data_IF_127319898547
#
_entry.id   IF_127319898547
#
_cell.length_a   1.000
_cell.length_b   1.000
_cell.length_c   1.000
_cell.angle_alpha   90.00
_cell.angle_beta   90.00
_cell.angle_gamma   90.00
#
_symmetry.space_group_name_H-M   'P 1'
#
loop_
_entity.id
_entity.type
_entity.pdbx_description
1 polymer ?
#
# COMPACT_ATOMS: atom_id res chain seq x y z
N UNK A 1 12.30 -20.50 9.14
CA UNK A 1 11.72 -19.58 9.60
C UNK A 1 11.18 -18.76 10.66
N UNK A 2 11.61 -19.86 11.63
CA UNK A 2 10.97 -19.05 13.08
C UNK A 2 11.78 -17.63 13.65
N UNK A 3 12.59 -17.60 13.11
CA UNK A 3 13.52 -16.62 14.00
C UNK A 3 13.29 -15.03 13.09
N UNK A 4 12.57 -15.04 12.16
CA UNK A 4 12.18 -14.12 11.60
C UNK A 4 10.63 -14.12 11.32
N UNK A 5 10.04 -15.10 11.77
CA UNK A 5 9.05 -15.05 12.28
C UNK A 5 8.58 -14.06 14.50
N UNK A 6 9.77 -14.33 14.92
CA UNK A 6 9.74 -13.80 16.30
C UNK A 6 10.38 -12.03 15.85
N UNK A 7 11.33 -11.68 14.99
CA UNK A 7 11.70 -10.61 14.40
C UNK A 7 10.76 -9.45 13.78
N UNK A 8 9.78 -10.20 13.17
CA UNK A 8 8.65 -9.69 12.65
C UNK A 8 7.49 -9.25 13.39
N UNK A 9 6.98 -10.20 14.57
CA UNK A 9 6.20 -10.34 15.73
C UNK A 9 6.45 -9.15 16.56
N UNK A 10 8.21 -9.13 16.95
CA UNK A 10 8.19 -7.77 17.77
C UNK A 10 8.31 -6.68 16.71
N UNK A 11 8.58 -5.93 15.62
CA UNK A 11 8.12 -5.04 14.76
C UNK A 11 6.81 -4.57 15.23
N UNK A 12 5.60 -5.77 14.71
CA UNK A 12 4.87 -5.59 14.56
C UNK A 12 3.95 -4.67 15.90
N UNK A 13 4.11 -5.34 17.28
CA UNK A 13 4.36 -4.90 18.46
C UNK A 13 5.22 -3.83 19.08
N UNK A 14 6.29 -3.38 18.22
CA UNK A 14 6.52 -2.11 18.44
C UNK A 14 5.65 -0.80 17.31
N UNK A 15 5.52 -1.06 16.22
CA UNK A 15 4.37 -0.18 15.50
C UNK A 15 3.68 0.13 16.64
N UNK A 16 2.59 -1.03 16.83
CA UNK A 16 1.77 -0.89 17.50
C UNK A 16 1.49 -0.19 18.98
N UNK A 17 2.68 -0.40 19.85
CA UNK A 17 3.16 0.72 21.09
C UNK A 17 3.15 2.36 20.15
N UNK A 18 4.17 2.71 19.34
CA UNK A 18 4.24 4.01 18.64
C UNK A 18 2.56 4.16 18.50
N UNK A 19 1.83 3.32 17.71
CA UNK A 19 0.28 4.13 17.11
C UNK A 19 -0.40 4.12 18.67
N UNK A 20 -0.52 3.80 19.59
CA UNK A 20 -0.86 3.65 20.83
C UNK A 20 -0.67 4.89 21.38
N UNK A 21 0.76 5.36 21.43
CA UNK A 21 1.37 6.08 21.93
C UNK A 21 1.07 7.72 21.18
N UNK A 22 0.35 7.47 20.34
CA UNK A 22 0.75 8.77 18.98
C UNK A 22 -0.97 9.11 19.34
N UNK A 23 -2.03 7.73 19.15
CA UNK A 23 -3.57 8.24 19.66
C UNK A 23 -4.05 8.45 21.03
N UNK A 24 -2.71 8.47 21.85
CA UNK A 24 -3.05 8.55 23.39
C UNK A 24 -2.22 10.02 23.75
N UNK A 25 -1.82 10.77 22.62
CA UNK A 25 -1.22 11.96 23.03
C UNK A 25 0.13 11.88 23.66
N UNK A 26 0.36 10.57 23.95
CA UNK A 26 1.87 10.51 24.45
C UNK A 26 3.18 10.57 23.77
N UNK A 27 2.84 10.61 22.51
CA UNK A 27 4.53 10.84 21.69
C UNK A 27 3.80 11.39 20.26
N UNK A 28 4.37 12.43 20.04
CA UNK A 28 4.45 13.48 19.05
C UNK A 28 5.82 13.17 17.45
N UNK A 29 5.70 12.49 16.38
CA UNK A 29 6.16 12.47 15.23
C UNK A 29 5.51 12.97 14.06
N UNK A 30 6.06 13.13 13.41
CA UNK A 30 5.76 13.27 12.15
C UNK A 30 5.09 12.24 10.73
N UNK A 31 5.33 11.19 11.24
CA UNK A 31 4.12 10.21 10.56
C UNK A 31 2.78 10.02 11.02
N UNK A 32 2.03 10.22 10.15
CA UNK A 32 0.69 9.93 10.26
C UNK A 32 0.39 8.88 10.76
N UNK A 33 -0.62 8.66 11.97
CA UNK A 33 -1.37 7.87 12.61
C UNK A 33 -1.96 6.55 11.57
N UNK A 34 -2.19 6.76 10.27
CA UNK A 34 -2.61 6.12 9.36
C UNK A 34 -1.28 5.41 8.66
N UNK A 35 0.06 6.15 8.51
CA UNK A 35 0.99 5.76 8.19
C UNK A 35 1.52 4.33 8.73
N UNK A 36 1.61 4.98 10.24
CA UNK A 36 2.16 3.68 11.30
C UNK A 36 1.13 2.46 11.20
N UNK A 37 0.30 2.81 11.11
CA UNK A 37 -1.06 1.51 10.77
C UNK A 37 -0.79 0.93 9.47
N UNK A 38 -0.44 1.82 8.41
CA UNK A 38 -0.63 0.85 7.12
C UNK A 38 0.84 -0.01 7.13
N UNK A 39 2.11 0.71 7.20
CA UNK A 39 3.29 -0.28 7.98
C UNK A 39 3.14 -1.30 8.88
N UNK A 40 2.77 -1.21 9.89
CA UNK A 40 2.10 -2.38 10.50
C UNK A 40 0.52 -3.45 9.97
N UNK A 41 0.05 -3.39 8.85
CA UNK A 41 -0.56 -4.17 8.10
C UNK A 41 0.22 -4.77 6.94
N UNK A 42 1.11 -4.26 6.63
CA UNK A 42 2.42 -4.63 5.57
C UNK A 42 3.03 -5.68 6.51
N UNK A 43 3.73 -5.19 7.96
CA UNK A 43 3.96 -6.51 8.58
C UNK A 43 3.34 -7.66 8.63
N UNK A 44 1.94 -7.38 9.28
CA UNK A 44 1.64 -8.65 9.33
C UNK A 44 1.07 -9.61 8.31
N UNK A 45 0.75 -8.93 7.11
CA UNK A 45 1.33 -9.29 6.18
C UNK A 45 2.01 -10.41 5.50
N UNK A 46 3.14 -9.93 5.89
CA UNK A 46 4.57 -10.42 5.71
C UNK A 46 4.70 -11.69 6.91
N UNK A 47 4.27 -11.59 7.72
CA UNK A 47 4.29 -12.52 8.91
C UNK A 47 3.35 -13.50 8.64
N UNK A 48 2.00 -13.61 8.11
CA UNK A 48 1.04 -14.53 7.51
C UNK A 48 1.80 -15.19 6.67
N UNK A 49 2.35 -14.17 5.44
CA UNK A 49 3.22 -15.31 4.92
C UNK A 49 4.13 -16.19 4.97
N UNK A 50 5.55 -16.06 6.13
CA UNK A 50 6.39 -16.46 6.17
C UNK A 50 5.46 -17.78 7.19
N UNK A 51 4.73 -17.63 8.28
CA UNK A 51 4.08 -18.72 9.05
C UNK A 51 3.10 -19.61 8.17
N UNK A 52 2.87 -19.42 6.96
CA UNK A 52 2.31 -19.99 5.91
C UNK A 52 3.36 -21.26 5.21
N UNK A 53 4.31 -20.34 4.55
CA UNK A 53 5.43 -21.29 3.81
C UNK A 53 6.04 -22.08 4.96
N UNK A 54 6.26 -22.08 6.41
CA UNK A 54 6.71 -22.60 7.71
C UNK A 54 6.09 -23.58 7.74
N UNK A 55 4.57 -23.73 7.58
CA UNK A 55 3.96 -24.59 8.44
C UNK A 55 3.34 -25.87 6.86
N UNK A 56 3.92 -25.10 5.80
CA UNK A 56 3.42 -25.83 4.59
C UNK A 56 1.98 -25.81 4.20
N UNK A 57 1.49 -24.58 4.69
CA UNK A 57 -0.06 -24.48 4.53
C UNK A 57 -0.56 -24.84 3.28
N UNK A 58 -1.85 -25.34 2.87
CA UNK A 58 -2.49 -25.68 1.41
C UNK A 58 -3.22 -24.21 1.58
N UNK A 59 -3.28 -23.36 0.43
CA UNK A 59 -3.69 -21.84 -0.01
C UNK A 59 -4.80 -22.03 -1.00
N UNK A 60 -5.86 -21.76 -0.86
CA UNK A 60 -6.66 -21.30 -1.96
C UNK A 60 -6.05 -20.01 -2.86
N UNK A 61 -5.55 -20.18 -4.23
CA UNK A 61 -5.22 -19.74 -4.67
C UNK A 61 -6.06 -18.45 -5.14
N UNK A 62 -7.65 -19.04 -5.34
CA UNK A 62 -8.68 -17.87 -5.90
C UNK A 62 -8.64 -16.97 -5.11
N UNK A 63 -9.04 -17.47 -3.75
CA UNK A 63 -9.19 -16.74 -1.98
C UNK A 63 -7.45 -16.06 -1.68
N UNK A 64 -6.49 -16.24 -2.27
CA UNK A 64 -5.48 -15.63 -1.79
C UNK A 64 -5.43 -14.24 -2.74
N UNK A 65 -6.11 -14.84 -4.18
CA UNK A 65 -5.71 -13.39 -4.92
C UNK A 65 -6.98 -12.29 -4.72
N UNK A 66 -7.90 -12.59 -4.47
CA UNK A 66 -8.39 -11.73 -3.78
C UNK A 66 -8.46 -11.00 -2.62
N UNK A 67 -7.98 -11.79 -1.94
CA UNK A 67 -7.49 -11.28 -0.32
C UNK A 67 -6.30 -9.79 -0.48
N UNK A 68 -5.08 -10.72 -1.70
CA UNK A 68 -4.36 -9.36 -2.09
C UNK A 68 -5.14 -8.46 -2.86
N UNK A 69 -5.66 -8.42 -3.53
CA UNK A 69 -5.89 -7.83 -4.53
C UNK A 69 -6.99 -6.23 -3.67
N UNK A 70 -7.31 -7.23 -3.01
CA UNK A 70 -7.87 -5.91 -1.65
C UNK A 70 -7.20 -5.59 -0.98
N UNK A 71 -6.29 -5.91 -0.61
CA UNK A 71 -5.14 -5.23 0.41
C UNK A 71 -4.32 -4.37 -0.21
N UNK A 72 -3.87 -4.98 -1.82
CA UNK A 72 -2.70 -3.64 -2.51
C UNK A 72 -3.59 -2.56 -2.89
N UNK A 73 -4.76 -2.87 -3.19
CA UNK A 73 -5.89 -1.80 -3.45
C UNK A 73 -5.94 -0.41 -2.29
N UNK A 74 -6.03 -1.17 -1.20
CA UNK A 74 -5.83 -0.15 0.20
C UNK A 74 -4.52 0.56 -0.03
N UNK A 75 -3.70 -0.48 0.21
CA UNK A 75 -2.09 0.38 0.11
C UNK A 75 -1.85 1.27 -0.87
N UNK A 76 -2.28 0.98 -1.92
CA UNK A 76 -2.01 2.30 -3.37
C UNK A 76 -3.18 3.53 -3.06
N UNK A 77 -4.12 3.37 -2.36
CA UNK A 77 -5.48 4.84 -2.02
C UNK A 77 -4.50 5.01 -1.11
N UNK A 78 -3.95 4.74 0.18
CA UNK A 78 -3.08 5.32 1.25
C UNK A 78 -1.89 5.64 0.90
N UNK A 79 -0.85 5.06 -0.19
CA UNK A 79 0.09 5.80 -0.58
C UNK A 79 -0.06 7.57 -1.45
N UNK A 80 -1.29 6.79 -2.19
CA UNK A 80 -1.42 8.31 -2.83
C UNK A 80 -2.16 9.51 -1.63
N UNK A 81 -3.04 9.14 -0.93
CA UNK A 81 -3.06 10.24 0.37
C UNK A 81 -1.56 10.33 1.16
N UNK A 82 -0.56 10.07 1.34
CA UNK A 82 0.44 10.03 2.02
C UNK A 82 1.52 10.73 0.60
N UNK A 83 1.65 10.82 -0.44
CA UNK A 83 2.12 11.92 -1.39
C UNK A 83 1.27 12.54 -1.39
N UNK A 84 -0.25 13.39 -1.44
CA UNK A 84 -1.10 14.36 -1.60
C UNK A 84 -0.61 15.12 -0.08
N UNK A 85 0.03 14.32 0.84
CA UNK A 85 0.14 14.96 2.27
C UNK A 85 1.51 15.46 2.40
N UNK A 86 2.30 15.10 1.83
CA UNK A 86 3.80 15.11 2.26
C UNK A 86 4.39 16.45 0.72
N UNK A 87 3.84 16.51 -0.17
CA UNK A 87 4.43 17.26 -1.12
C UNK A 87 3.63 19.08 -0.28
N UNK A 88 4.96 19.97 -0.70
CA UNK A 88 4.92 21.44 -0.05
C UNK A 88 3.02 22.15 -0.62
N UNK A 89 2.48 22.75 -0.33
CA UNK A 89 1.04 23.63 -0.27
C UNK A 89 1.37 24.22 -1.89
N UNK A 90 2.36 24.26 -2.59
CA UNK A 90 2.41 25.10 -3.26
C UNK A 90 2.35 24.21 -4.85
N UNK A 91 2.50 22.59 -4.57
CA UNK A 91 2.36 21.51 -5.87
C UNK A 91 1.29 21.32 -5.96
N UNK A 92 0.15 22.24 -6.28
CA UNK A 92 -1.24 22.28 -5.91
C UNK A 92 -1.54 20.97 -7.38
N UNK A 93 -1.16 20.77 -8.53
CA UNK A 93 -1.07 19.84 -10.06
C UNK A 93 -0.95 18.68 -9.26
N UNK A 94 0.37 18.48 -8.50
CA UNK A 94 0.97 17.06 -7.97
C UNK A 94 -0.22 16.73 -6.68
N UNK A 95 -0.68 17.31 -6.18
CA UNK A 95 -1.71 17.53 -5.15
C UNK A 95 -3.04 16.89 -5.41
N UNK A 96 -3.58 17.64 -6.52
CA UNK A 96 -4.57 17.03 -7.15
C UNK A 96 -4.27 15.87 -7.81
N UNK A 97 -3.63 15.37 -8.52
CA UNK A 97 -3.25 14.07 -9.08
C UNK A 97 -3.15 12.90 -8.17
N UNK A 98 -2.71 13.49 -6.79
CA UNK A 98 -2.44 12.16 -5.97
C UNK A 98 -3.47 12.36 -5.18
N UNK A 99 -4.43 12.72 -5.21
CA UNK A 99 -6.33 13.35 -4.39
C UNK A 99 -6.33 12.39 -5.20
N UNK A 100 -6.62 12.34 -6.71
CA UNK A 100 -7.76 11.50 -7.64
C UNK A 100 -6.80 10.39 -7.81
N UNK A 101 -5.57 9.90 -7.83
CA UNK A 101 -5.58 8.56 -7.27
C UNK A 101 -6.22 7.84 -6.10
N UNK A 102 -5.92 8.77 -4.89
CA UNK A 102 -6.26 8.50 -3.62
C UNK A 102 -7.86 7.90 -3.58
N UNK A 103 -8.89 8.65 -4.52
CA UNK A 103 -10.30 8.39 -4.89
C UNK A 103 -10.26 6.96 -5.90
N UNK A 104 -9.68 7.02 -6.73
CA UNK A 104 -9.89 5.92 -7.37
C UNK A 104 -9.33 4.51 -6.79
N UNK A 105 -8.35 4.51 -5.75
CA UNK A 105 -8.12 3.56 -5.21
C UNK A 105 -9.11 3.38 -3.99
N UNK A 106 -9.60 4.03 -3.51
CA UNK A 106 -10.79 3.86 -1.95
C UNK A 106 -11.91 2.99 -3.13
N UNK A 107 -12.29 3.48 -4.37
CA UNK A 107 -12.86 3.02 -5.42
C UNK A 107 -12.75 1.61 -5.21
N UNK A 108 -11.99 0.63 -6.07
CA UNK A 108 -11.27 -0.28 -6.15
C UNK A 108 -11.16 -1.24 -4.92
N UNK A 109 -11.11 -0.39 -4.06
CA UNK A 109 -10.66 -1.42 -2.41
C UNK A 109 -12.19 -1.71 -2.03
N UNK A 110 -13.04 -1.14 -2.67
CA UNK A 110 -14.76 -0.99 -2.29
C UNK A 110 -15.00 -2.38 -3.23
N UNK A 111 -15.17 -2.21 -4.64
CA UNK A 111 -15.63 -2.79 -5.36
C UNK A 111 -14.41 -4.23 -5.55
N UNK A 112 -13.16 -4.71 -5.03
CA UNK A 112 -12.81 -5.76 -4.53
C UNK A 112 -13.59 -6.07 -3.38
N UNK A 113 -13.90 -5.65 -2.43
CA UNK A 113 -14.11 -6.40 -1.75
C UNK A 113 -15.95 -6.76 -1.88
N UNK A 114 -16.69 -5.83 -2.94
CA UNK A 114 -17.71 -6.39 -3.35
C UNK A 114 -17.83 -7.90 -4.15
N UNK A 115 -16.72 -7.66 -4.75
CA UNK A 115 -16.40 -8.84 -5.95
C UNK A 115 -16.18 -9.86 -4.99
N UNK A 116 -15.37 -9.78 -3.91
CA UNK A 116 -15.20 -11.07 -2.73
C UNK A 116 -16.45 -11.79 -2.15
N UNK A 117 -17.58 -10.64 -2.13
CA UNK A 117 -19.09 -10.98 -1.68
C UNK A 117 -20.15 -11.63 -3.09
N UNK A 118 -19.24 -11.74 -4.12
CA UNK A 118 -20.12 -11.70 -5.35
C UNK A 118 -21.13 -11.23 -5.92
N UNK A 119 -20.97 -10.35 -5.36
CA UNK A 119 -22.00 -8.60 -5.82
C UNK A 119 -21.30 -8.05 -7.07
N UNK A 120 -20.25 -8.18 -7.28
CA UNK A 120 -19.52 -7.69 -8.89
C UNK A 120 -18.81 -8.90 -9.31
N UNK A 121 -18.23 -8.83 -10.97
CA UNK A 121 -17.03 -9.65 -10.77
C UNK A 121 -15.90 -9.45 -11.04
N UNK A 122 -15.05 -10.29 -10.73
CA UNK A 122 -13.86 -10.15 -9.82
C UNK A 122 -12.87 -9.57 -10.85
N UNK A 123 -13.18 -10.07 -12.41
CA UNK A 123 -12.11 -10.25 -13.55
C UNK A 123 -12.28 -8.36 -14.05
N UNK A 124 -13.39 -7.95 -13.73
CA UNK A 124 -13.93 -6.49 -14.13
C UNK A 124 -13.00 -5.65 -12.99
N UNK A 125 -12.67 -6.07 -12.01
CA UNK A 125 -12.66 -5.15 -10.52
C UNK A 125 -10.54 -5.31 -10.98
N UNK A 126 -10.19 -6.25 -11.02
CA UNK A 126 -8.71 -6.86 -11.36
C UNK A 126 -8.42 -6.08 -12.82
N UNK A 127 -9.12 -5.96 -13.77
CA UNK A 127 -8.60 -5.45 -14.95
C UNK A 127 -8.56 -3.53 -14.62
N UNK A 128 -9.22 -3.17 -13.93
CA UNK A 128 -9.36 -1.98 -13.80
C UNK A 128 -8.54 -1.35 -12.66
N UNK A 129 -7.78 -2.28 -11.43
CA UNK A 129 -7.06 -2.39 -10.62
C UNK A 129 -5.51 -2.33 -11.23
N UNK A 130 -5.58 -3.30 -12.54
CA UNK A 130 -4.10 -3.42 -12.86
C UNK A 130 -4.05 -2.28 -13.84
N UNK A 131 -4.82 -1.38 -14.38
CA UNK A 131 -4.79 -0.01 -15.34
C UNK A 131 -4.47 0.95 -14.69
N UNK A 132 -5.26 1.17 -13.18
CA UNK A 132 -4.87 2.06 -11.87
C UNK A 132 -3.43 2.22 -11.53
N UNK A 133 -3.20 0.83 -11.33
CA UNK A 133 -1.96 0.17 -11.14
C UNK A 133 -0.71 0.53 -11.78
N UNK A 134 -0.84 0.53 -12.82
CA UNK A 134 0.04 1.02 -14.14
C UNK A 134 0.51 2.63 -13.86
N UNK A 135 -0.47 3.21 -14.09
CA UNK A 135 -0.76 4.73 -14.02
C UNK A 135 -0.19 5.57 -12.87
N UNK A 136 -0.69 4.87 -11.74
CA UNK A 136 0.11 5.13 -10.26
C UNK A 136 1.14 4.52 -10.32
N UNK A 137 2.10 4.10 -10.80
CA UNK A 137 3.25 3.44 -10.96
C UNK A 137 3.95 4.18 -11.46
N UNK A 138 3.84 4.61 -12.73
CA UNK A 138 4.17 5.85 -13.56
C UNK A 138 4.23 7.25 -12.76
N UNK A 139 3.04 7.50 -12.43
CA UNK A 139 3.33 8.94 -11.34
C UNK A 139 4.36 8.81 -10.42
N UNK A 140 4.11 7.56 -9.72
CA UNK A 140 5.48 7.31 -8.61
C UNK A 140 6.72 7.36 -8.84
N UNK A 141 6.91 6.75 -10.01
CA UNK A 141 8.43 6.79 -11.04
C UNK A 141 8.76 8.21 -11.26
N UNK A 142 8.06 9.02 -11.97
CA UNK A 142 7.95 10.54 -12.23
C UNK A 142 8.04 11.27 -11.01
N UNK A 143 7.32 11.21 -9.80
CA UNK A 143 7.65 11.62 -9.02
C UNK A 143 9.20 11.38 -8.14
N UNK A 144 9.44 10.17 -8.01
CA UNK A 144 10.86 10.05 -7.16
C UNK A 144 12.32 10.09 -8.49
N UNK A 145 11.58 10.45 -9.22
CA UNK A 145 13.22 11.52 -10.46
C UNK A 145 12.39 12.87 -9.95
N UNK A 146 11.32 12.93 -9.55
CA UNK A 146 11.46 14.70 -9.32
C UNK A 146 12.15 14.95 -8.14
N UNK A 147 12.00 14.11 -7.04
CA UNK A 147 12.47 14.39 -6.21
C UNK A 147 14.28 13.91 -5.75
N UNK A 148 14.35 13.33 -7.14
CA UNK A 148 15.65 13.13 -6.72
C UNK A 148 16.37 14.26 -7.55
N UNK A 149 16.02 14.62 -8.17
CA UNK A 149 16.47 16.24 -9.25
C UNK A 149 16.35 17.46 -8.33
N UNK A 150 15.92 17.12 -7.30
CA UNK A 150 15.11 18.67 -6.43
C UNK A 150 13.72 19.61 -7.64
N UNK A 151 13.30 18.90 -8.12
CA UNK A 151 12.15 19.66 -9.30
C UNK A 151 10.98 19.59 -8.77
N UNK A 152 10.39 18.96 -7.42
CA UNK A 152 9.48 18.86 -6.89
C UNK A 152 9.78 19.19 -4.99
N UNK A 153 9.05 20.13 -4.60
CA UNK A 153 8.98 20.94 -3.52
C UNK A 153 8.23 20.15 -2.30
N UNK A 154 8.57 19.33 -1.71
CA UNK A 154 7.78 18.39 -0.56
C UNK A 154 8.54 18.07 0.79
N UNK A 155 8.21 16.91 1.61
CA UNK A 155 8.73 16.31 2.72
C UNK A 155 9.35 15.05 2.43
N UNK A 156 8.69 14.93 1.82
CA UNK A 156 9.13 13.36 0.93
C UNK A 156 10.59 13.22 0.71
N UNK A 157 10.79 12.49 1.55
CA UNK A 157 12.81 11.87 1.18
C UNK A 157 12.56 10.61 -0.24
N UNK A 158 13.68 10.95 -0.90
CA UNK A 158 13.36 10.19 -2.28
C UNK A 158 13.51 8.53 -2.15
N UNK A 159 13.87 7.89 -0.80
CA UNK A 159 14.00 6.46 -1.04
C UNK A 159 11.94 6.17 -0.07
N UNK A 160 12.01 7.66 0.39
CA UNK A 160 10.36 6.96 0.61
C UNK A 160 9.43 6.58 -0.68
N UNK A 161 9.82 7.64 -1.57
CA UNK A 161 9.17 7.67 -3.25
C UNK A 161 9.89 6.28 -3.76
N UNK A 162 10.86 5.55 -3.48
CA UNK A 162 11.40 4.42 -4.59
C UNK A 162 10.72 2.95 -3.67
N UNK A 163 10.33 3.45 -2.36
CA UNK A 163 10.01 2.09 -1.77
C UNK A 163 8.22 2.11 -2.22
N UNK A 164 7.69 3.01 -2.19
CA UNK A 164 6.19 2.63 -2.35
C UNK A 164 5.78 2.60 -4.11
N UNK A 165 6.92 3.15 -4.99
CA UNK A 165 7.19 3.05 -6.24
C UNK A 165 7.23 1.30 -6.20
N UNK A 166 8.13 0.45 -5.85
CA UNK A 166 8.72 -0.92 -5.83
C UNK A 166 7.49 -1.89 -5.21
N UNK A 167 6.49 -1.32 -4.62
CA UNK A 167 5.72 -2.03 -3.75
C UNK A 167 4.22 -2.23 -4.94
N UNK A 168 4.19 -0.60 -5.32
CA UNK A 168 3.33 -0.83 -6.73
C UNK A 168 4.00 -1.43 -7.83
N UNK A 169 5.42 -2.00 -8.16
CA UNK A 169 5.51 -2.89 -9.30
C UNK A 169 5.22 -3.90 -8.58
N UNK A 170 5.68 -4.70 -7.21
CA UNK A 170 4.95 -6.05 -7.04
C UNK A 170 3.34 -6.48 -7.30
N UNK A 171 2.75 -4.87 -6.50
CA UNK A 171 1.07 -5.48 -6.99
C UNK A 171 0.74 -5.54 -8.48
N UNK A 172 1.31 -4.55 -9.23
CA UNK A 172 1.20 -5.46 -10.78
C UNK A 172 2.09 -6.63 -11.46
N UNK A 173 2.54 -7.65 -10.55
CA UNK A 173 3.38 -8.60 -10.91
C UNK A 173 2.21 -9.36 -10.46
N UNK A 174 1.32 -8.91 -8.96
CA UNK A 174 0.48 -10.36 -8.59
C UNK A 174 -0.59 -9.88 -9.58
N UNK A 175 -1.39 -8.69 -10.02
CA UNK A 175 -2.63 -8.49 -11.01
C UNK A 175 -2.03 -9.29 -12.12
N UNK A 176 -0.90 -9.52 -12.84
CA UNK A 176 -0.38 -10.02 -13.81
C UNK A 176 -0.89 -11.47 -13.77
N UNK A 177 -0.77 -12.25 -12.53
CA UNK A 177 -0.78 -13.51 -12.24
C UNK A 177 -2.34 -13.55 -12.21
N UNK A 178 -2.62 -12.93 -11.55
CA UNK A 178 -4.35 -12.91 -11.05
C UNK A 178 -5.23 -13.28 -12.29
N UNK A 179 -4.67 -12.42 -13.77
CA UNK A 179 -5.12 -12.43 -14.77
C UNK A 179 -5.20 -13.71 -15.69
N UNK A 180 -4.57 -14.47 -15.60
CA UNK A 180 -4.54 -15.57 -16.26
C UNK A 180 -5.39 -16.50 -14.99
#
# INVERSE_FOLDING_TARGET
NQWAISLISALIQFKATILNSVLSCRMFTMNYPLLIDHIMREANLYLQMVQRIQNRENINIEREAMEQELFWNRIMAEHSKFIRGLLDPTENELINTANNFGKEFDQLTADSLAAMERTMPLKEVTQESLKATEALRDFKAQGTQGLLECKIRSIIIPLLGDHTLREANHYLRLLNIFEK
#
